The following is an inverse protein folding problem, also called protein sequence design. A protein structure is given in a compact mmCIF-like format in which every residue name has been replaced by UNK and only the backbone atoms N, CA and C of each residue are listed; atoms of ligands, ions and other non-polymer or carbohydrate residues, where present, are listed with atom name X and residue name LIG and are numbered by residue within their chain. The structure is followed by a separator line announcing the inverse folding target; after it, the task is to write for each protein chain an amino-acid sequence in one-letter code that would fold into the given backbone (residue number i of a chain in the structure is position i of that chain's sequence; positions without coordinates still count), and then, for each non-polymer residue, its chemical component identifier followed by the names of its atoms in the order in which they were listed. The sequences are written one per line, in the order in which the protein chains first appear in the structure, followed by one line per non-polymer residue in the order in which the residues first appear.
data_IF_219317288999
#
_entry.id   IF_219317288999
#
_cell.length_a   1.000
_cell.length_b   1.000
_cell.length_c   1.000
_cell.angle_alpha   90.00
_cell.angle_beta   90.00
_cell.angle_gamma   90.00
#
_symmetry.space_group_name_H-M   'P 1'
#
loop_
_entity.id
_entity.type
_entity.pdbx_description
1 polymer ?
#
# COMPACT_ATOMS: atom_id res chain seq x y z
N UNK A 1 -0.26 16.68 2.97
CA UNK A 1 -0.91 16.73 2.28
C UNK A 1 -0.22 16.61 0.79
N UNK A 2 -0.85 15.69 -0.14
CA UNK A 2 -0.27 15.89 -1.72
C UNK A 2 -1.51 16.56 -2.33
N UNK A 3 -1.40 16.98 -3.36
CA UNK A 3 -2.52 17.61 -4.32
C UNK A 3 -1.58 17.49 -5.71
N UNK A 4 -2.68 16.33 -6.43
CA UNK A 4 -2.52 16.99 -8.08
C UNK A 4 -3.33 17.29 -8.59
N UNK A 5 -2.84 18.43 -9.86
CA UNK A 5 -3.43 19.44 -10.36
C UNK A 5 -3.05 19.00 -11.77
N UNK A 6 -3.90 18.97 -12.46
CA UNK A 6 -3.68 18.93 -14.19
C UNK A 6 -3.70 19.91 -14.66
N UNK A 7 -2.59 21.29 -14.80
CA UNK A 7 -2.35 21.92 -15.68
C UNK A 7 -1.54 21.03 -16.93
N UNK A 8 -1.42 21.84 -17.93
CA UNK A 8 -0.69 21.64 -19.34
C UNK A 8 0.32 20.68 -19.11
N UNK A 9 1.00 20.39 -17.63
CA UNK A 9 1.86 19.51 -17.86
C UNK A 9 1.01 18.65 -16.40
N UNK A 10 1.13 17.12 -16.24
CA UNK A 10 1.15 16.64 -15.11
C UNK A 10 2.05 17.20 -13.70
N UNK A 11 2.01 17.25 -13.03
CA UNK A 11 2.66 17.90 -11.68
C UNK A 11 2.37 17.01 -10.05
N UNK A 12 3.32 16.94 -9.24
CA UNK A 12 2.33 16.59 -7.54
C UNK A 12 3.66 18.03 -7.19
N UNK A 13 2.63 18.03 -6.10
CA UNK A 13 3.29 18.79 -4.88
C UNK A 13 2.99 18.32 -3.64
N UNK A 14 4.22 18.55 -3.08
CA UNK A 14 4.50 17.75 -1.41
C UNK A 14 4.41 18.84 -0.33
N UNK A 15 2.96 19.23 0.67
CA UNK A 15 2.94 19.97 1.43
C UNK A 15 3.65 19.23 3.09
N UNK A 16 3.85 20.50 3.50
CA UNK A 16 3.87 19.89 5.14
C UNK A 16 2.90 19.77 5.78
N UNK A 17 2.19 18.86 7.18
CA UNK A 17 1.31 19.46 7.99
C UNK A 17 1.00 20.51 8.15
N UNK A 18 1.77 21.54 8.52
CA UNK A 18 1.08 23.15 8.25
C UNK A 18 0.73 23.65 7.45
N UNK A 19 0.37 22.89 6.08
CA UNK A 19 0.02 23.69 4.50
C UNK A 19 1.52 24.43 3.66
N UNK A 20 2.44 24.16 4.07
CA UNK A 20 3.62 24.96 3.63
C UNK A 20 4.33 23.84 2.36
N UNK A 21 4.45 24.15 1.00
CA UNK A 21 4.55 23.47 0.27
C UNK A 21 6.20 23.46 0.54
N UNK A 22 6.66 22.17 0.22
CA UNK A 22 8.02 21.37 0.08
C UNK A 22 8.70 20.98 -0.80
N UNK A 23 7.95 20.77 -2.41
CA UNK A 23 8.04 20.41 -3.50
C UNK A 23 7.45 20.64 -4.07
N UNK A 24 7.64 20.69 -5.49
CA UNK A 24 6.94 20.64 -6.96
C UNK A 24 7.96 19.82 -8.14
N UNK A 25 7.40 19.13 -8.75
CA UNK A 25 8.06 18.62 -9.34
C UNK A 25 6.89 18.08 -10.92
N UNK A 26 7.33 18.32 -11.84
CA UNK A 26 6.59 18.24 -13.32
C UNK A 26 6.74 16.90 -13.47
N UNK A 27 5.81 16.34 -13.85
CA UNK A 27 6.09 14.59 -14.18
C UNK A 27 5.42 14.08 -15.86
N UNK A 28 5.38 15.28 -16.61
CA UNK A 28 5.28 14.99 -18.44
C UNK A 28 3.49 14.55 -18.33
N UNK A 29 3.71 13.72 -19.06
CA UNK A 29 2.48 12.57 -19.11
C UNK A 29 2.60 11.29 -18.07
N UNK A 30 3.36 11.15 -17.43
CA UNK A 30 2.91 10.17 -16.05
C UNK A 30 2.34 10.64 -15.13
N UNK A 31 1.74 9.65 -14.67
CA UNK A 31 0.50 9.64 -13.39
C UNK A 31 1.44 9.07 -12.15
N UNK A 32 0.43 9.77 -10.89
CA UNK A 32 1.08 9.26 -9.47
C UNK A 32 0.09 8.05 -9.13
N UNK A 33 0.66 6.29 -8.86
CA UNK A 33 -0.03 5.75 -9.07
C UNK A 33 -0.14 5.16 -6.91
N UNK A 34 1.27 5.46 -6.48
CA UNK A 34 1.57 5.56 -5.19
C UNK A 34 2.28 7.00 -4.76
N UNK A 35 2.47 6.91 -3.44
CA UNK A 35 3.48 7.60 -2.91
C UNK A 35 3.26 7.37 -1.40
N UNK A 36 4.36 7.47 -0.61
CA UNK A 36 4.88 7.71 0.78
C UNK A 36 5.68 8.40 1.38
N UNK A 37 6.18 8.78 2.64
CA UNK A 37 7.29 9.68 2.73
C UNK A 37 7.64 9.48 4.44
N UNK A 38 8.71 9.91 4.54
CA UNK A 38 9.59 10.10 6.03
C UNK A 38 9.27 11.59 6.54
N UNK A 39 8.32 11.60 7.11
CA UNK A 39 8.15 13.39 7.83
C UNK A 39 9.44 13.94 8.00
N UNK A 40 9.69 14.92 7.22
CA UNK A 40 10.92 15.91 7.38
C UNK A 40 12.13 15.04 6.61
N UNK A 41 12.44 14.03 6.29
CA UNK A 41 13.65 13.83 5.87
C UNK A 41 13.41 13.33 3.70
N UNK A 42 12.39 12.36 3.40
CA UNK A 42 12.40 12.28 1.92
C UNK A 42 11.09 11.67 1.53
N UNK A 43 10.75 11.64 0.25
CA UNK A 43 9.47 11.03 0.08
C UNK A 43 9.74 10.49 -1.09
N UNK A 44 8.53 8.82 -1.57
CA UNK A 44 8.83 8.85 -2.76
C UNK A 44 7.86 8.73 -3.73
N UNK A 45 7.96 8.50 -4.45
CA UNK A 45 6.54 8.08 -5.93
C UNK A 45 6.95 7.56 -6.89
N UNK A 46 5.57 6.49 -6.91
CA UNK A 46 5.69 5.37 -7.99
C UNK A 46 4.69 6.53 -9.09
N UNK A 47 5.68 6.73 -10.55
CA UNK A 47 4.89 7.26 -11.55
C UNK A 47 4.76 6.45 -12.76
N UNK A 48 3.58 5.70 -13.34
CA UNK A 48 3.23 5.62 -14.27
C UNK A 48 3.53 6.39 -15.52
N UNK A 49 4.50 5.67 -16.56
CA UNK A 49 4.40 6.80 -17.69
C UNK A 49 3.62 5.30 -18.75
N UNK A 50 2.73 5.98 -19.30
CA UNK A 50 2.27 5.03 -20.58
C UNK A 50 1.82 6.00 -21.88
N UNK A 51 2.86 6.89 -21.84
CA UNK A 51 3.03 7.47 -23.50
C UNK A 51 3.69 6.61 -24.22
N UNK A 52 4.46 5.47 -23.63
CA UNK A 52 5.25 4.83 -24.92
C UNK A 52 4.34 3.04 -24.67
N UNK A 53 4.94 2.39 -26.00
CA UNK A 53 3.84 1.19 -26.06
C UNK A 53 4.34 0.21 -25.20
N UNK A 54 5.23 0.67 -24.13
CA UNK A 54 5.04 -0.49 -22.90
C UNK A 54 5.11 0.47 -22.01
N UNK A 55 4.41 -0.28 -20.67
CA UNK A 55 3.87 0.01 -19.51
C UNK A 55 5.48 0.28 -18.55
N UNK A 56 6.07 1.62 -18.20
CA UNK A 56 7.08 1.89 -17.66
C UNK A 56 6.73 2.64 -16.56
N UNK A 57 6.92 2.26 -15.12
CA UNK A 57 6.92 2.21 -13.73
C UNK A 57 8.04 3.08 -13.15
N UNK A 58 8.67 4.27 -13.02
CA UNK A 58 9.50 4.98 -12.30
C UNK A 58 9.06 5.28 -10.76
N UNK A 59 10.11 4.67 -9.95
CA UNK A 59 10.29 5.34 -8.35
C UNK A 59 11.13 5.93 -8.45
N UNK A 60 10.66 7.14 -7.77
CA UNK A 60 11.87 8.07 -7.68
C UNK A 60 11.74 8.77 -5.84
N UNK A 61 12.56 8.69 -5.40
CA UNK A 61 12.98 9.28 -4.06
C UNK A 61 13.09 10.08 -4.04
N UNK A 62 12.73 11.47 -3.60
CA UNK A 62 13.07 12.70 -3.36
C UNK A 62 13.44 13.52 -2.12
N UNK A 63 14.30 14.62 -1.36
CA UNK A 63 14.37 15.17 -0.41
C UNK A 63 13.25 16.40 0.16
N UNK A 64 13.59 16.79 1.26
CA UNK A 64 12.63 17.92 1.54
C UNK A 64 12.58 19.25 0.75
N UNK A 65 13.53 19.24 -0.07
CA UNK A 65 14.09 20.58 -1.18
C UNK A 65 13.30 20.04 -2.33
N UNK A 66 12.92 18.66 -2.72
CA UNK A 66 12.73 18.32 -3.87
C UNK A 66 13.79 17.79 -4.73
N UNK A 67 14.57 17.93 -4.30
CA UNK A 67 16.23 17.27 -5.10
C UNK A 67 15.96 15.60 -5.26
N UNK A 68 16.59 14.94 -6.35
CA UNK A 68 15.96 13.63 -6.44
C UNK A 68 17.14 12.99 -5.76
N UNK A 69 17.08 11.78 -4.77
CA UNK A 69 17.78 11.09 -4.12
C UNK A 69 18.48 10.18 -4.98
N UNK A 70 17.65 9.33 -5.19
CA UNK A 70 17.85 8.32 -6.53
C UNK A 70 16.43 8.22 -7.03
N UNK A 71 16.64 7.22 -8.51
CA UNK A 71 15.30 6.65 -9.16
C UNK A 71 15.62 5.30 -9.84
N UNK A 72 14.59 4.33 -9.72
CA UNK A 72 15.02 3.46 -10.72
C UNK A 72 13.63 3.37 -11.20
N UNK A 73 13.58 2.89 -12.63
CA UNK A 73 12.96 2.92 -14.09
C UNK A 73 12.63 0.85 -14.09
N UNK A 74 11.45 0.68 -13.62
CA UNK A 74 10.53 -0.90 -13.97
C UNK A 74 10.11 -0.77 -15.59
N UNK A 75 10.49 -1.53 -16.30
CA UNK A 75 10.12 -1.61 -17.25
C UNK A 75 8.68 -3.00 -17.67
N UNK A 76 7.63 -2.77 -17.65
CA UNK A 76 6.59 -3.81 -18.07
C UNK A 76 6.07 -4.43 -16.59
N UNK A 77 6.54 -3.30 -15.67
CA UNK A 77 5.96 -3.82 -14.13
C UNK A 77 5.34 -2.60 -13.50
N UNK A 78 4.27 -2.54 -13.39
CA UNK A 78 3.45 -2.07 -12.52
C UNK A 78 3.97 -1.81 -11.21
N UNK A 79 4.26 -0.75 -11.01
CA UNK A 79 4.38 -0.87 -8.74
C UNK A 79 3.21 0.29 -8.45
N UNK A 80 2.33 -0.50 -7.68
CA UNK A 80 1.11 -0.25 -7.89
C UNK A 80 1.41 0.58 -6.37
N UNK A 81 2.08 -0.23 -5.19
CA UNK A 81 2.12 0.71 -3.50
C UNK A 81 3.83 0.93 -3.51
N UNK A 82 4.01 1.72 -2.56
CA UNK A 82 5.14 2.07 -2.03
C UNK A 82 5.06 2.32 -0.58
N UNK A 83 5.59 1.71 0.23
CA UNK A 83 5.28 2.47 1.65
C UNK A 83 7.01 2.21 2.43
N UNK A 84 7.34 2.91 2.90
CA UNK A 84 8.33 2.98 3.96
C UNK A 84 8.34 2.45 5.44
N UNK A 85 9.16 1.88 5.64
CA UNK A 85 9.53 1.39 7.50
C UNK A 85 9.69 2.27 8.11
N UNK A 86 9.39 1.94 9.32
CA UNK A 86 10.58 3.03 10.45
C UNK A 86 12.04 3.01 10.08
N UNK A 87 12.13 2.39 9.64
CA UNK A 87 14.23 2.55 9.48
C UNK A 87 13.91 3.12 8.23
N UNK A 88 13.15 3.90 7.37
CA UNK A 88 13.35 4.38 6.52
C UNK A 88 14.01 3.95 4.97
N UNK A 89 13.81 2.16 5.26
CA UNK A 89 14.15 1.30 4.04
C UNK A 89 12.83 1.78 3.38
N UNK A 90 12.47 1.40 2.06
CA UNK A 90 11.23 1.59 0.64
C UNK A 90 10.67 -0.02 0.62
N UNK A 91 9.72 -0.05 0.52
CA UNK A 91 9.04 -1.32 -0.46
C UNK A 91 8.39 -1.05 -1.32
N UNK A 92 8.47 -1.84 -2.57
CA UNK A 92 7.74 -1.40 -3.22
C UNK A 92 7.70 -2.60 -4.01
N UNK A 93 6.21 -2.72 -4.20
CA UNK A 93 4.60 -3.43 -4.40
C UNK A 93 4.70 -3.60 -6.04
N UNK A 94 4.08 -4.67 -6.53
CA UNK A 94 3.80 -4.89 -7.81
C UNK A 94 2.88 -5.70 -7.87
N UNK A 95 2.68 -6.11 -9.05
CA UNK A 95 2.00 -7.08 -9.64
C UNK A 95 2.00 -8.57 -9.06
N UNK A 96 3.33 -8.74 -9.48
CA UNK A 96 3.90 -10.03 -9.12
C UNK A 96 5.39 -10.22 -7.72
N UNK A 97 5.69 -9.07 -7.68
CA UNK A 97 6.61 -8.68 -6.27
C UNK A 97 6.43 -7.97 -5.52
N UNK A 98 7.34 -8.09 -4.71
CA UNK A 98 7.38 -7.49 -3.07
C UNK A 98 9.07 -7.31 -3.12
N UNK A 99 9.49 -5.61 -3.64
CA UNK A 99 11.31 -5.16 -3.95
C UNK A 99 11.33 -4.29 -2.27
N UNK A 100 12.15 -4.53 -1.68
CA UNK A 100 12.96 -3.73 -0.51
C UNK A 100 14.57 -3.24 -0.91
N UNK A 101 14.15 -1.76 -1.07
CA UNK A 101 15.21 -0.91 -1.04
C UNK A 101 15.63 0.25 0.02
N UNK A 102 17.08 0.17 0.21
CA UNK A 102 17.49 1.05 1.19
C UNK A 102 17.28 2.36 0.89
N UNK A 103 17.51 3.23 1.84
CA UNK A 103 17.49 4.65 1.96
C UNK A 103 18.42 5.28 0.92
N UNK A 104 19.21 4.88 -0.03
CA UNK A 104 20.31 5.06 -0.80
C UNK A 104 19.48 4.40 -2.34
N UNK A 105 18.20 4.08 -2.30
CA UNK A 105 17.70 3.33 -3.26
C UNK A 105 18.84 2.01 -4.11
N UNK A 106 19.65 1.42 -3.13
CA UNK A 106 19.95 -0.02 -3.59
C UNK A 106 18.77 -1.18 -3.10
N UNK A 107 18.42 -1.93 -4.06
CA UNK A 107 17.59 -3.15 -3.90
C UNK A 107 18.47 -4.04 -2.89
N UNK A 108 17.67 -4.56 -1.73
CA UNK A 108 18.28 -5.33 -0.87
C UNK A 108 17.87 -6.82 -0.85
N UNK A 109 16.50 -6.93 -1.07
CA UNK A 109 15.20 -8.08 -1.03
C UNK A 109 14.62 -7.94 -2.11
N UNK A 110 14.48 -8.84 -3.03
CA UNK A 110 13.01 -9.48 -4.03
C UNK A 110 12.46 -10.85 -3.71
N UNK A 111 11.38 -10.29 -3.24
CA UNK A 111 10.36 -11.74 -2.94
C UNK A 111 9.45 -11.61 -3.97
N UNK A 112 9.36 -13.07 -5.07
CA UNK A 112 8.14 -13.11 -6.24
C UNK A 112 7.49 -14.17 -5.61
N UNK A 113 6.33 -14.21 -6.74
CA UNK A 113 5.17 -14.54 -6.43
C UNK A 113 4.50 -15.69 -7.87
N UNK A 114 4.66 -16.68 -7.16
CA UNK A 114 3.88 -17.65 -8.45
C UNK A 114 2.94 -17.23 -9.19
N UNK A 115 1.59 -16.74 -8.67
CA UNK A 115 0.65 -16.70 -8.79
C UNK A 115 0.47 -14.75 -8.91
N UNK A 116 -0.02 -13.81 -9.53
CA UNK A 116 0.13 -12.27 -9.24
C UNK A 116 -0.90 -12.20 -7.65
N UNK A 117 -0.17 -11.12 -7.31
CA UNK A 117 -1.32 -10.50 -5.82
C UNK A 117 -2.62 -9.64 -6.33
N UNK A 118 -3.31 -10.72 -5.92
CA UNK A 118 -4.94 -9.47 -6.20
C UNK A 118 -5.10 -8.60 -5.30
N UNK A 119 -4.66 -8.48 -4.23
CA UNK A 119 -4.86 -7.06 -3.24
C UNK A 119 -3.63 -6.98 -2.80
N UNK A 120 -3.29 -6.17 -2.56
CA UNK A 120 -1.94 -5.40 -1.03
C UNK A 120 -2.14 -4.78 0.02
N UNK A 121 -1.95 -4.69 0.90
CA UNK A 121 -1.97 -3.94 1.98
C UNK A 121 -0.64 -3.78 3.00
N UNK A 122 -0.06 -2.09 2.79
CA UNK A 122 1.46 -2.22 3.60
C UNK A 122 0.92 -1.12 4.68
N UNK A 123 0.75 -1.81 5.88
CA UNK A 123 0.56 -0.82 7.10
C UNK A 123 2.08 -0.39 7.76
N UNK A 124 1.92 -0.16 8.77
CA UNK A 124 2.74 0.06 9.09
C UNK A 124 3.99 -1.07 10.01
N UNK A 125 4.02 -2.03 10.56
CA UNK A 125 4.78 -3.27 10.47
C UNK A 125 4.87 -4.35 9.82
N UNK A 126 3.35 -4.40 9.07
CA UNK A 126 3.43 -5.75 8.40
C UNK A 126 2.39 -5.53 7.05
N UNK A 127 3.07 -6.18 5.84
CA UNK A 127 2.54 -6.31 4.53
C UNK A 127 1.60 -7.72 4.47
N UNK A 128 0.75 -7.31 4.27
CA UNK A 128 -0.32 -8.35 3.90
C UNK A 128 -0.84 -8.08 2.40
N UNK A 129 -0.43 -9.74 1.84
CA UNK A 129 -0.66 -9.76 -0.07
C UNK A 129 -1.97 -10.87 0.26
N UNK A 130 -2.87 -10.76 -1.02
CA UNK A 130 -3.39 -11.84 -1.21
C UNK A 130 -3.16 -12.68 -2.86
N UNK A 131 -3.12 -13.48 -3.04
CA UNK A 131 -3.04 -14.82 -4.33
C UNK A 131 -4.26 -15.67 -4.16
N UNK A 132 -4.65 -15.84 -5.53
CA UNK A 132 -5.69 -16.55 -5.86
C UNK A 132 -4.72 -17.89 -6.36
N UNK A 133 -5.50 -18.86 -5.35
CA UNK A 133 -5.19 -20.26 -5.76
C UNK A 133 -6.41 -21.10 -5.97
N UNK A 134 -6.30 -22.32 -6.48
CA UNK A 134 -7.37 -23.14 -6.63
C UNK A 134 -8.16 -23.35 -5.56
N UNK A 135 -9.11 -22.80 -5.61
CA UNK A 135 -10.79 -22.63 -4.80
C UNK A 135 -10.38 -22.31 -3.53
N UNK A 136 -9.65 -21.23 -3.35
CA UNK A 136 -9.28 -20.84 -1.91
C UNK A 136 -8.38 -19.41 -2.92
N UNK A 137 -8.27 -18.63 -1.26
CA UNK A 137 -7.34 -17.52 -1.34
C UNK A 137 -6.39 -17.79 -0.59
N UNK A 138 -5.06 -17.41 -0.71
CA UNK A 138 -3.89 -17.74 0.29
C UNK A 138 -3.53 -16.13 0.59
N UNK A 139 -3.19 -15.56 1.90
CA UNK A 139 -2.93 -14.44 2.75
C UNK A 139 -2.00 -14.77 3.35
N UNK A 140 -0.58 -13.85 3.01
CA UNK A 140 0.71 -14.08 3.52
C UNK A 140 1.07 -12.94 4.68
N UNK A 141 1.46 -13.28 5.05
CA UNK A 141 1.45 -11.73 6.26
C UNK A 141 3.21 -11.91 5.89
N UNK A 142 3.86 -10.74 5.74
CA UNK A 142 5.04 -10.58 5.90
C UNK A 142 5.74 -9.24 7.10
N UNK A 143 6.94 -9.12 7.57
CA UNK A 143 7.29 -8.12 7.56
C UNK A 143 7.51 -7.17 6.57
N UNK A 144 8.60 -6.47 7.09
CA UNK A 144 9.13 -5.32 6.44
C UNK A 144 10.58 -5.27 5.49
N UNK A 145 11.25 -6.89 6.45
CA UNK A 145 12.08 -7.29 6.05
C UNK A 145 12.38 -8.59 4.82
N UNK A 146 10.80 -8.64 4.28
CA UNK A 146 9.78 -9.85 3.68
C UNK A 146 10.17 -10.95 3.91
N UNK A 147 10.49 -11.27 5.15
CA UNK A 147 10.07 -12.72 6.31
C UNK A 147 9.06 -12.82 6.47
N UNK A 148 8.21 -13.86 6.09
CA UNK A 148 6.71 -14.26 5.82
C UNK A 148 6.38 -14.65 7.68
N UNK A 149 5.52 -13.78 8.29
CA UNK A 149 5.32 -14.48 9.71
C UNK A 149 4.25 -14.91 10.22
N UNK A 150 3.76 -15.36 8.65
CA UNK A 150 1.56 -15.24 9.29
C UNK A 150 1.88 -15.93 7.54
N UNK A 151 0.43 -16.43 7.72
CA UNK A 151 -0.67 -16.86 6.37
C UNK A 151 -1.79 -17.78 6.80
N UNK A 152 -2.82 -17.19 5.80
CA UNK A 152 -4.05 -17.56 6.02
C UNK A 152 -4.53 -17.92 5.03
N UNK A 153 -5.65 -19.21 4.46
CA UNK A 153 -6.65 -19.10 3.80
C UNK A 153 -8.33 -18.86 3.82
N UNK A 154 -8.50 -17.89 2.96
CA UNK A 154 -10.13 -17.75 2.68
C UNK A 154 -10.47 -18.43 1.35
N UNK A 155 -12.19 -18.65 2.10
CA UNK A 155 -12.64 -19.34 0.61
C UNK A 155 -13.66 -18.90 -0.58
N UNK A 156 -13.79 -17.24 0.36
CA UNK A 156 -14.23 -16.56 -0.61
C UNK A 156 -13.37 -15.29 -0.76
N UNK A 157 -13.68 -14.65 -2.14
CA UNK A 157 -12.50 -13.59 -2.97
C UNK A 157 -13.19 -12.29 -1.96
N UNK A 158 -11.55 -11.68 -0.79
CA UNK A 158 -11.79 -10.34 -0.43
C UNK A 158 -12.14 -9.06 -1.27
N UNK A 159 -13.21 -8.72 -1.11
CA UNK A 159 -13.60 -7.50 -2.03
C UNK A 159 -12.02 -6.29 -1.68
N UNK A 160 -11.51 -6.11 -0.47
CA UNK A 160 -10.05 -5.59 0.68
C UNK A 160 -9.70 -5.94 1.61
N UNK A 161 -8.92 -4.92 1.26
CA UNK A 161 -7.62 -5.60 3.21
C UNK A 161 -7.53 -4.16 3.49
N UNK A 162 -6.90 -4.46 4.71
CA UNK A 162 -6.31 -2.99 5.09
C UNK A 162 -5.17 -3.78 6.21
N UNK A 163 -3.95 -3.93 6.20
CA UNK A 163 -3.10 -3.75 7.27
C UNK A 163 -3.00 -2.33 8.58
N UNK A 164 -3.09 -3.00 9.66
CA UNK A 164 -2.90 -2.34 10.94
C UNK A 164 -1.42 -2.39 11.14
N UNK A 165 -1.23 -2.05 12.50
CA UNK A 165 0.35 -2.71 13.56
C UNK A 165 0.22 -4.25 13.31
N UNK A 166 -1.10 -4.48 14.37
CA UNK A 166 -0.80 -5.86 14.68
C UNK A 166 -2.18 -6.61 14.34
N UNK A 167 -2.73 -6.09 13.67
CA UNK A 167 -4.21 -6.76 13.05
C UNK A 167 -4.20 -6.32 11.53
N UNK A 168 -4.86 -7.25 11.04
CA UNK A 168 -5.36 -6.95 9.55
C UNK A 168 -6.70 -7.13 9.16
N UNK A 169 -7.44 -6.56 8.42
CA UNK A 169 -9.02 -6.53 8.18
C UNK A 169 -9.04 -7.06 6.81
N UNK A 170 -9.83 -7.94 6.43
CA UNK A 170 -10.35 -8.77 5.36
C UNK A 170 -11.63 -8.56 5.37
N UNK A 171 -12.37 -7.91 4.53
CA UNK A 171 -13.36 -7.63 3.91
C UNK A 171 -14.42 -8.00 2.92
N UNK A 172 -15.38 -8.63 2.49
CA UNK A 172 -16.32 -8.62 1.42
C UNK A 172 -17.67 -7.33 1.67
N UNK A 173 -18.15 -7.51 0.34
CA UNK A 173 -19.41 -6.68 0.67
C UNK A 173 -20.32 -6.52 2.33
N UNK A 174 -20.03 -7.69 2.98
CA UNK A 174 -21.51 -8.03 3.52
C UNK A 174 -20.54 -8.56 5.03
N UNK A 175 -18.82 -8.77 4.62
CA UNK A 175 -18.82 -9.65 6.05
C UNK A 175 -17.11 -8.68 6.29
N UNK A 176 -16.58 -8.89 7.97
CA UNK A 176 -15.30 -8.13 7.85
C UNK A 176 -14.57 -8.96 8.92
N UNK A 177 -13.63 -9.59 8.29
CA UNK A 177 -12.77 -10.60 9.38
C UNK A 177 -11.88 -9.79 9.94
N UNK A 178 -11.38 -9.68 11.27
CA UNK A 178 -10.10 -9.04 11.69
C UNK A 178 -9.35 -10.42 11.99
N UNK A 179 -8.12 -10.09 11.60
CA UNK A 179 -7.33 -11.26 12.03
C UNK A 179 -5.46 -10.83 12.51
N UNK A 180 -5.13 -11.09 13.25
CA UNK A 180 -3.63 -11.29 13.37
C UNK A 180 -2.29 -11.39 12.79
N UNK A 181 -1.04 -11.10 13.54
CA UNK A 181 -0.17 -11.39 12.78
C UNK A 181 -0.05 -11.92 12.14
N UNK A 182 -0.21 -13.50 12.47
CA UNK A 182 0.04 -14.85 12.38
C UNK A 182 -1.10 -15.54 11.23
N UNK A 183 -1.86 -14.70 10.88
CA UNK A 183 -3.26 -14.84 10.49
C UNK A 183 -4.22 -15.41 10.73
N UNK A 184 -3.85 -15.93 12.31
CA UNK A 184 -5.67 -16.17 12.49
C UNK A 184 -6.58 -15.48 13.08
N UNK A 185 -7.55 -15.90 12.79
CA UNK A 185 -9.37 -14.99 12.98
C UNK A 185 -9.51 -14.90 14.40
N UNK A 186 -9.40 -13.35 14.77
CA UNK A 186 -9.76 -13.22 15.56
C UNK A 186 -11.19 -12.51 16.67
N UNK A 187 -11.88 -12.27 15.25
CA UNK A 187 -13.13 -11.67 14.97
C UNK A 187 -13.81 -11.94 13.88
N UNK A 188 -15.36 -11.82 13.67
CA UNK A 188 -16.38 -12.07 12.47
C UNK A 188 -17.14 -11.05 12.49
N UNK A 189 -17.80 -9.74 12.06
CA UNK A 189 -18.72 -8.67 12.01
C UNK A 189 -19.37 -8.89 10.59
N UNK A 190 -20.53 -9.96 10.62
CA UNK A 190 -21.75 -9.40 9.72
C UNK A 190 -22.25 -7.75 9.32
N UNK A 191 -21.90 -7.25 8.16
CA UNK A 191 -22.56 -5.86 8.25
C UNK A 191 -24.27 -5.95 7.71
N UNK A 192 -24.67 -4.85 8.53
CA UNK A 192 -25.41 -4.55 8.06
C UNK A 192 -26.12 -3.49 7.15
N UNK A 193 -24.79 -2.90 6.82
CA UNK A 193 -24.32 -2.02 5.22
C UNK A 193 -23.45 -2.81 4.10
N UNK A 194 -23.80 -2.01 3.29
CA UNK A 194 -22.82 -2.84 2.14
C UNK A 194 -21.36 -2.30 2.59
N UNK A 195 -19.65 -3.13 2.62
CA UNK A 195 -18.89 -2.45 2.99
C UNK A 195 -17.96 -2.11 1.59
N UNK A 196 -18.06 -0.36 1.43
CA UNK A 196 -16.68 -0.03 0.67
C UNK A 196 -15.73 -0.54 0.51
N UNK A 197 -15.18 0.12 2.02
CA UNK A 197 -14.11 0.21 2.67
C UNK A 197 -13.71 0.03 3.77
N UNK A 198 -12.84 -0.66 4.48
CA UNK A 198 -12.40 -0.39 6.49
C UNK A 198 -11.10 0.10 6.23
N UNK A 199 -10.57 0.26 7.79
CA UNK A 199 -9.88 0.75 7.76
C UNK A 199 -9.87 0.32 9.48
N UNK A 200 -8.71 0.18 10.26
CA UNK A 200 -8.18 -0.28 11.54
C UNK A 200 -7.45 0.99 11.98
N UNK A 201 -7.84 1.76 13.08
CA UNK A 201 -6.93 2.85 13.92
C UNK A 201 -6.33 2.21 15.41
N UNK A 202 -5.13 2.01 15.73
CA UNK A 202 -4.61 2.37 16.89
C UNK A 202 -4.89 0.31 16.83
N UNK A 203 -5.37 -0.54 16.04
CA UNK A 203 -5.52 -1.61 16.63
C UNK A 203 -6.70 -1.95 17.51
N UNK A 204 -7.83 -1.10 17.52
CA UNK A 204 -9.03 -1.12 18.10
C UNK A 204 -10.09 -0.62 17.41
N UNK A 205 -9.64 0.18 16.83
CA UNK A 205 -11.56 1.28 16.56
C UNK A 205 -11.46 0.90 15.18
N UNK A 206 -12.71 0.05 14.28
CA UNK A 206 -12.32 -0.14 13.27
C UNK A 206 -13.69 0.23 12.32
N UNK A 207 -13.40 1.80 11.24
CA UNK A 207 -13.98 2.20 10.28
C UNK A 207 -14.26 1.19 9.22
N UNK A 208 -15.88 1.61 9.25
CA UNK A 208 -16.56 0.90 7.83
C UNK A 208 -17.08 1.74 7.33
N UNK A 209 -16.86 2.13 5.80
CA UNK A 209 -17.57 3.18 4.95
C UNK A 209 -18.35 2.15 3.90
N UNK A 210 -19.32 2.78 4.08
CA UNK A 210 -20.16 2.54 2.65
C UNK A 210 -20.92 3.78 2.05
N UNK A 211 -21.55 3.54 0.51
CA UNK A 211 -22.40 4.80 0.49
C UNK A 211 -23.08 5.37 1.03
N UNK A 212 -23.58 4.85 2.23
CA UNK A 212 -24.89 4.96 2.84
C UNK A 212 -24.25 6.36 4.39
N UNK A 213 -23.64 5.48 5.05
CA UNK A 213 -22.65 5.57 6.16
C UNK A 213 -21.30 5.78 6.35
N UNK A 214 -20.64 6.28 7.21
CA UNK A 214 -19.06 5.86 8.00
C UNK A 214 -19.55 5.21 9.17
N UNK A 215 -19.86 3.94 9.81
CA UNK A 215 -19.70 3.23 10.93
C UNK A 215 -18.36 2.57 11.37
N UNK A 216 -18.30 3.12 12.80
CA UNK A 216 -17.15 2.70 13.47
C UNK A 216 -17.60 1.53 14.82
N UNK A 217 -17.11 0.55 14.75
CA UNK A 217 -17.23 -0.46 15.58
C UNK A 217 -15.66 -0.53 16.35
N UNK A 218 -15.58 -1.16 17.61
CA UNK A 218 -14.55 -0.94 18.47
C UNK A 218 -14.42 -2.87 18.73
N UNK A 219 -13.07 -3.46 19.05
CA UNK A 219 -12.39 -4.61 19.47
C UNK A 219 -12.46 -4.40 20.70
N UNK A 220 -12.80 -5.18 21.10
CA UNK A 220 -12.01 -5.44 22.93
C UNK A 220 -12.15 -6.84 22.79
N UNK A 221 -10.68 -6.57 23.34
CA UNK A 221 -9.65 -8.23 23.39
C UNK A 221 -10.16 -8.67 24.77
#
# INVERSE_FOLDING_TARGET
MIQYKEDAYNSFEIFSMKGVRNCKAAIGSAHVISFDGITGKSYTVSLLDASSSKVVTKIATYNNKGEILWANNFEDMLVSKIKYNNKGDLVAISESSIKKFRSDGKLVKNLDFSNPLLKVSAGNDIIVSIVKNTGFYDVFIHDYNLKQIGSAAVKTKPDGIFAGKNYFLLYDKDNLTLSGRQGKMLAVYESNIDINSTYINNDSDIYIISNRKLQRLTFQK
#
